data_IF_355104733658
#
_entry.id   IF_355104733658
#
_cell.length_a   1.000
_cell.length_b   1.000
_cell.length_c   1.000
_cell.angle_alpha   90.00
_cell.angle_beta   90.00
_cell.angle_gamma   90.00
#
_symmetry.space_group_name_H-M   'P 1'
#
loop_
_entity.id
_entity.type
_entity.pdbx_description
1 polymer ?
#
# COMPACT_ATOMS: atom_id res chain seq x y z
N UNK A 1 -7.87 30.44 -19.75
CA UNK A 1 -9.36 30.40 -18.82
C UNK A 1 -8.61 28.77 -18.25
N UNK A 2 -8.43 29.28 -16.90
CA UNK A 2 -8.30 28.08 -16.39
C UNK A 2 -8.89 27.05 -15.90
N UNK A 3 -9.41 25.74 -16.94
CA UNK A 3 -10.15 25.15 -15.36
C UNK A 3 -9.85 24.51 -14.39
N UNK A 4 -10.53 25.46 -13.49
CA UNK A 4 -10.47 24.98 -12.15
C UNK A 4 -10.35 23.53 -12.06
N UNK A 5 -9.90 22.73 -10.96
CA UNK A 5 -9.43 21.43 -10.47
C UNK A 5 -10.91 21.06 -9.92
N UNK A 6 -11.72 21.09 -9.97
CA UNK A 6 -13.19 20.37 -9.35
C UNK A 6 -12.28 19.28 -8.66
N UNK A 7 -12.71 19.59 -7.34
CA UNK A 7 -12.19 18.35 -6.44
C UNK A 7 -13.14 17.50 -6.55
N UNK A 8 -12.95 16.28 -6.71
CA UNK A 8 -13.99 14.89 -7.35
C UNK A 8 -14.03 14.75 -5.29
N UNK A 9 -15.72 13.48 -5.12
CA UNK A 9 -15.99 13.22 -4.50
C UNK A 9 -15.12 12.65 -3.24
N UNK A 10 -14.43 11.90 -3.73
CA UNK A 10 -13.72 11.44 -3.02
C UNK A 10 -12.55 12.24 -2.05
N UNK A 11 -11.58 13.68 -2.96
CA UNK A 11 -10.95 14.21 -2.26
C UNK A 11 -11.76 15.30 -1.55
N UNK A 12 -13.10 15.40 -1.18
CA UNK A 12 -14.11 16.26 -1.01
C UNK A 12 -14.50 15.89 0.43
N UNK A 13 -15.01 14.00 0.57
CA UNK A 13 -15.35 13.08 1.34
C UNK A 13 -13.73 12.80 2.49
N UNK A 14 -12.20 12.95 1.74
CA UNK A 14 -10.83 12.80 2.76
C UNK A 14 -11.37 14.60 3.82
N UNK A 15 -11.87 15.20 2.93
CA UNK A 15 -11.07 16.48 4.13
C UNK A 15 -12.32 16.58 4.91
N UNK A 16 -13.69 16.40 4.69
CA UNK A 16 -14.47 16.24 5.89
C UNK A 16 -14.03 15.14 6.75
N UNK A 17 -14.08 14.11 6.87
CA UNK A 17 -13.53 13.25 7.44
C UNK A 17 -11.87 13.26 8.13
N UNK A 18 -11.41 14.11 7.68
CA UNK A 18 -9.95 14.58 8.33
C UNK A 18 -9.11 13.59 8.17
N UNK A 19 -8.90 13.13 6.45
CA UNK A 19 -8.01 12.11 6.12
C UNK A 19 -6.93 12.61 5.34
N UNK A 20 -5.47 12.21 5.76
CA UNK A 20 -4.54 13.19 4.79
C UNK A 20 -4.61 12.65 3.15
N UNK A 21 -5.08 12.21 2.61
CA UNK A 21 -5.60 12.16 1.27
C UNK A 21 -6.30 11.46 1.10
N UNK A 22 -7.37 10.94 0.11
CA UNK A 22 -8.14 10.46 -0.79
C UNK A 22 -7.81 8.90 -1.20
N UNK A 23 -6.20 8.19 -0.99
CA UNK A 23 -6.12 7.18 -1.27
C UNK A 23 -6.60 6.28 -0.26
N UNK A 24 -6.89 6.47 1.07
CA UNK A 24 -7.20 5.83 1.63
C UNK A 24 -8.99 5.00 1.21
N UNK A 25 -9.67 5.42 0.64
CA UNK A 25 -10.87 5.06 0.06
C UNK A 25 -10.15 3.61 -0.88
N UNK A 26 -9.27 3.63 -1.65
CA UNK A 26 -8.75 2.64 -2.40
C UNK A 26 -8.29 1.28 -0.98
N UNK A 27 -7.73 1.62 -0.27
CA UNK A 27 -7.34 0.73 0.90
C UNK A 27 -8.63 0.43 1.58
N UNK A 28 -9.21 0.91 1.99
CA UNK A 28 -10.90 0.76 2.35
C UNK A 28 -11.90 -0.45 1.50
N UNK A 29 -11.43 0.02 0.67
CA UNK A 29 -12.45 -0.76 -0.57
C UNK A 29 -11.98 -2.11 -0.71
N UNK A 30 -10.43 -2.48 -0.80
CA UNK A 30 -9.75 -3.89 -1.02
C UNK A 30 -10.13 -4.40 0.55
N UNK A 31 -9.73 -3.47 1.50
CA UNK A 31 -10.03 -4.29 2.71
C UNK A 31 -11.64 -4.80 3.36
N UNK A 32 -12.42 -4.33 2.85
CA UNK A 32 -13.70 -4.98 3.08
C UNK A 32 -14.59 -5.59 2.44
N UNK A 33 -13.63 -6.14 1.53
CA UNK A 33 -13.84 -6.83 -0.10
C UNK A 33 -12.83 -8.22 0.45
N UNK A 34 -11.90 -8.01 0.97
CA UNK A 34 -10.84 -9.27 1.22
C UNK A 34 -10.65 -9.37 2.57
N UNK A 35 -11.05 -8.43 3.50
CA UNK A 35 -11.18 -9.03 5.16
C UNK A 35 -9.31 -9.04 5.84
N UNK A 36 -8.69 -7.81 5.45
CA UNK A 36 -7.08 -8.02 4.97
C UNK A 36 -6.56 -7.74 6.14
N UNK A 37 -7.24 -6.72 7.00
CA UNK A 37 -6.77 -6.01 8.14
C UNK A 37 -7.54 -6.54 9.41
N UNK A 38 -7.27 -6.86 10.40
CA UNK A 38 -7.70 -7.50 11.23
C UNK A 38 -7.42 -7.14 12.77
N UNK A 39 -7.98 -6.97 13.85
CA UNK A 39 -7.62 -6.44 14.70
C UNK A 39 -6.28 -7.32 15.83
N UNK A 40 -5.91 -7.12 16.13
CA UNK A 40 -4.27 -7.15 16.42
C UNK A 40 -2.88 -7.86 15.52
N UNK A 41 -3.82 -7.43 14.24
CA UNK A 41 -2.78 -7.65 13.41
C UNK A 41 -1.45 -6.54 13.42
N UNK A 42 -0.28 -7.41 12.77
CA UNK A 42 0.72 -6.37 12.47
C UNK A 42 0.72 -5.80 11.07
N UNK A 43 1.00 -4.29 10.90
CA UNK A 43 0.98 -4.50 9.64
C UNK A 43 2.34 -3.46 9.13
N UNK A 44 2.96 -3.82 8.11
CA UNK A 44 3.98 -2.69 7.81
C UNK A 44 3.23 -2.23 6.34
N UNK A 45 3.53 -0.13 6.27
CA UNK A 45 3.26 0.27 5.30
C UNK A 45 4.33 0.90 4.58
N UNK A 46 4.38 0.27 3.90
CA UNK A 46 5.63 0.97 2.46
C UNK A 46 5.04 2.00 1.70
N UNK A 47 5.71 3.32 1.43
CA UNK A 47 5.24 4.52 0.98
C UNK A 47 4.14 5.07 1.69
N UNK A 48 4.16 4.98 3.32
CA UNK A 48 3.26 5.63 4.17
C UNK A 48 2.76 7.03 4.46
N UNK A 49 3.44 8.30 3.95
CA UNK A 49 3.11 9.36 3.83
C UNK A 49 1.99 9.79 2.56
N UNK A 50 0.97 10.57 2.99
CA UNK A 50 0.89 11.12 3.94
C UNK A 50 0.79 11.00 5.40
N UNK A 51 0.49 9.38 5.38
CA UNK A 51 -0.04 8.97 6.25
C UNK A 51 -1.24 8.22 6.39
N UNK A 52 -2.48 8.38 5.21
CA UNK A 52 -3.76 7.81 4.88
C UNK A 52 -4.05 6.21 5.19
N UNK A 53 -3.01 5.63 4.83
CA UNK A 53 -2.75 3.81 4.74
C UNK A 53 -2.65 3.92 6.11
N UNK A 54 -1.70 4.15 6.98
CA UNK A 54 -0.83 3.52 8.24
C UNK A 54 -1.99 4.21 9.04
N UNK A 55 -2.72 5.24 8.79
CA UNK A 55 -3.99 5.64 9.73
C UNK A 55 -4.95 4.97 9.53
N UNK A 56 -5.13 4.50 8.97
CA UNK A 56 -6.67 3.66 8.26
C UNK A 56 -6.23 2.00 9.05
N UNK A 57 -4.97 1.43 8.84
CA UNK A 57 -4.61 0.57 8.96
C UNK A 57 -4.61 0.59 10.50
N UNK A 58 -3.78 1.37 10.90
CA UNK A 58 -3.89 1.62 12.67
C UNK A 58 -5.22 1.36 13.26
N UNK A 59 -6.18 1.95 12.85
CA UNK A 59 -7.86 2.30 13.49
C UNK A 59 -8.34 0.76 13.32
N UNK A 60 -8.09 0.01 11.71
CA UNK A 60 -8.46 -1.56 11.91
C UNK A 60 -7.76 -2.40 12.70
N UNK A 61 -6.61 -2.13 13.11
CA UNK A 61 -6.25 -3.32 13.90
C UNK A 61 -6.37 -2.84 15.28
N UNK A 62 -6.27 -2.07 15.93
CA UNK A 62 -6.73 -1.29 17.01
C UNK A 62 -5.20 -1.59 17.80
N UNK A 63 -5.42 -1.38 19.49
CA UNK A 63 -4.89 -1.29 20.18
C UNK A 63 -3.79 -2.25 20.83
N UNK A 64 -3.79 -3.51 20.24
CA UNK A 64 -4.06 -5.06 20.47
C UNK A 64 -2.22 -5.31 19.30
N UNK A 65 -3.04 -4.40 17.82
CA UNK A 65 -2.33 -4.68 16.96
C UNK A 65 -1.29 -3.40 16.81
N UNK A 66 -0.39 -3.52 15.98
CA UNK A 66 0.55 -2.84 15.44
C UNK A 66 0.74 -2.16 13.91
N UNK A 67 1.35 -0.51 13.64
CA UNK A 67 1.22 -0.39 12.21
C UNK A 67 2.63 0.29 12.00
N UNK A 68 3.83 -0.59 11.15
CA UNK A 68 5.27 0.25 11.19
C UNK A 68 4.99 0.70 9.54
N UNK A 69 4.80 2.23 9.54
CA UNK A 69 4.97 2.67 8.16
C UNK A 69 6.61 3.73 7.85
N UNK A 70 7.07 3.06 6.46
CA UNK A 70 8.54 3.71 6.09
C UNK A 70 8.14 4.36 4.61
N UNK A 71 8.68 6.17 4.41
CA UNK A 71 9.03 6.56 3.29
C UNK A 71 9.74 7.60 3.43
N UNK A 72 10.08 8.17 2.75
CA UNK A 72 11.41 9.28 1.65
C UNK A 72 10.67 10.54 2.62
N UNK A 73 9.36 11.04 2.95
CA UNK A 73 8.99 12.27 3.47
C UNK A 73 8.54 11.48 4.73
N UNK A 74 8.18 12.66 6.34
CA UNK A 74 8.04 12.12 7.27
C UNK A 74 5.94 12.21 6.98
N UNK A 75 5.43 11.35 7.99
CA UNK A 75 4.35 11.43 8.06
C UNK A 75 3.63 12.66 9.27
N UNK A 76 3.25 13.35 8.51
CA UNK A 76 2.65 14.89 9.20
C UNK A 76 1.80 14.75 10.42
N UNK A 77 0.47 13.58 10.25
CA UNK A 77 -0.51 13.40 11.03
C UNK A 77 -0.19 12.63 12.17
N UNK A 78 -0.71 13.20 13.35
CA UNK A 78 -1.24 12.27 14.48
C UNK A 78 -1.71 11.00 13.90
N UNK A 79 -0.83 9.97 14.86
CA UNK A 79 -0.90 8.46 14.82
C UNK A 79 -1.05 8.25 16.44
N UNK A 80 -2.33 7.02 16.59
CA UNK A 80 -2.52 6.94 17.98
C UNK A 80 -0.89 5.88 18.32
N UNK A 81 -0.51 5.40 19.70
CA UNK A 81 0.09 5.21 20.39
C UNK A 81 0.99 3.77 20.09
N UNK A 82 -0.16 3.25 19.43
CA UNK A 82 0.55 1.35 19.25
C UNK A 82 0.56 1.93 17.28
N UNK A 83 0.57 2.63 16.37
CA UNK A 83 1.20 3.02 14.77
C UNK A 83 2.14 4.22 15.11
N UNK A 84 3.71 3.69 14.51
CA UNK A 84 4.52 4.96 14.44
C UNK A 84 5.03 5.03 12.73
N UNK A 85 5.37 5.90 12.58
CA UNK A 85 6.42 5.97 10.56
C UNK A 85 7.98 6.55 11.01
N UNK A 86 7.93 5.90 9.83
CA UNK A 86 9.78 6.73 10.00
C UNK A 86 10.01 7.10 8.98
N UNK A 87 10.91 8.10 8.59
CA UNK A 87 12.17 8.51 7.45
C UNK A 87 12.87 7.48 7.16
N UNK A 88 12.55 6.78 5.92
CA UNK A 88 13.46 6.08 5.51
C UNK A 88 13.09 5.41 4.39
N UNK A 89 13.95 4.64 3.43
CA UNK A 89 13.94 4.37 1.84
C UNK A 89 13.57 2.91 2.04
N UNK A 90 12.34 1.89 1.51
CA UNK A 90 12.38 1.02 1.79
C UNK A 90 13.05 -0.53 1.01
N UNK A 91 14.16 0.27 0.03
CA UNK A 91 15.21 -0.01 -0.47
C UNK A 91 16.58 -0.59 0.46
N UNK A 92 16.20 0.24 1.77
CA UNK A 92 17.33 0.20 2.37
C UNK A 92 16.81 -0.55 4.10
N UNK A 93 15.63 -0.76 3.88
CA UNK A 93 15.50 -2.00 4.66
C UNK A 93 16.06 -3.15 4.72
N UNK A 94 16.82 -3.06 5.66
CA UNK A 94 17.41 -4.71 6.21
C UNK A 94 16.32 -5.99 6.53
N UNK A 95 16.80 -7.03 6.56
CA UNK A 95 16.02 -8.18 6.93
C UNK A 95 15.74 -7.87 8.45
N UNK A 96 16.62 -6.77 8.63
CA UNK A 96 16.38 -6.80 10.29
C UNK A 96 15.43 -6.04 11.13
N UNK A 97 14.26 -5.89 10.32
CA UNK A 97 12.70 -5.71 10.85
C UNK A 97 12.35 -6.76 12.01
N UNK A 98 12.65 -6.94 12.92
CA UNK A 98 12.60 -7.55 13.88
C UNK A 98 11.46 -8.60 14.43
N UNK A 99 9.91 -8.04 13.36
CA UNK A 99 8.99 -8.36 13.28
C UNK A 99 8.15 -9.04 12.51
N UNK A 100 7.72 -9.92 12.50
CA UNK A 100 7.22 -10.37 11.23
C UNK A 100 6.17 -10.02 11.22
N UNK A 101 5.05 -9.85 10.15
CA UNK A 101 4.00 -8.95 9.71
C UNK A 101 3.14 -9.89 9.44
N UNK A 102 1.38 -9.50 9.44
CA UNK A 102 0.40 -10.68 9.04
C UNK A 102 0.14 -9.53 8.24
N UNK A 103 0.43 -8.18 7.52
CA UNK A 103 -0.25 -7.71 6.45
C UNK A 103 1.31 -7.17 6.29
N UNK A 104 1.19 -6.57 4.61
CA UNK A 104 2.41 -5.36 4.55
C UNK A 104 1.63 -4.79 3.22
N UNK A 105 1.54 -3.25 3.51
CA UNK A 105 1.19 -2.52 2.60
C UNK A 105 2.05 -1.52 1.58
N UNK A 106 1.62 -1.36 0.19
CA UNK A 106 2.46 -0.51 -0.43
C UNK A 106 1.62 0.42 -1.47
N UNK A 107 1.60 1.75 -1.09
CA UNK A 107 1.11 2.79 -2.13
C UNK A 107 2.86 3.58 -2.49
N UNK A 108 3.57 3.30 -2.51
CA UNK A 108 4.53 3.64 -3.39
C UNK A 108 4.59 3.75 -4.33
N UNK A 109 4.97 4.63 -5.11
CA UNK A 109 4.62 5.59 -6.48
C UNK A 109 6.31 6.11 -7.10
N UNK A 110 6.60 6.00 -8.17
CA UNK A 110 7.91 6.65 -8.41
C UNK A 110 7.53 7.95 -8.76
N UNK A 111 8.48 8.75 -9.11
CA UNK A 111 9.07 10.12 -9.60
C UNK A 111 8.49 10.17 -11.13
N UNK A 112 6.68 10.53 -11.32
CA UNK A 112 6.74 10.43 -12.88
C UNK A 112 7.83 11.19 -13.36
N UNK A 113 7.84 10.76 -14.80
CA UNK A 113 8.78 10.99 -15.80
C UNK A 113 8.03 11.58 -17.13
N UNK A 114 6.59 11.72 -17.09
CA UNK A 114 5.68 11.43 -18.25
C UNK A 114 5.36 10.37 -19.20
N UNK A 115 6.43 10.05 -19.48
CA UNK A 115 6.90 8.38 -20.14
C UNK A 115 5.97 7.08 -19.36
N UNK A 116 5.08 6.52 -19.97
CA UNK A 116 3.80 5.65 -19.37
C UNK A 116 5.01 4.40 -19.13
N UNK A 117 6.08 4.14 -20.07
CA UNK A 117 6.55 3.05 -20.10
C UNK A 117 7.61 3.09 -19.21
N UNK A 118 8.19 3.99 -19.18
CA UNK A 118 9.13 4.61 -17.86
C UNK A 118 9.00 4.30 -16.76
N UNK A 119 7.52 4.89 -16.43
CA UNK A 119 6.71 4.94 -15.44
C UNK A 119 6.45 3.72 -14.81
N UNK A 120 6.22 2.62 -15.66
CA UNK A 120 5.56 1.59 -15.19
C UNK A 120 6.81 1.17 -14.84
N UNK A 121 7.63 0.41 -15.63
CA UNK A 121 8.91 -0.47 -15.22
C UNK A 121 9.39 0.36 -13.70
N UNK A 122 9.41 1.74 -13.45
CA UNK A 122 10.13 2.58 -12.10
C UNK A 122 9.24 1.80 -10.96
N UNK A 123 7.72 1.99 -11.57
CA UNK A 123 6.73 1.11 -10.73
C UNK A 123 6.26 0.02 -10.54
N UNK A 124 6.62 -1.07 -11.44
CA UNK A 124 7.31 -2.57 -11.32
C UNK A 124 8.34 -2.67 -10.16
N UNK A 125 9.37 -2.12 -10.73
CA UNK A 125 10.55 -2.29 -9.90
C UNK A 125 10.35 -2.01 -7.80
N UNK A 126 9.19 -0.68 -7.57
CA UNK A 126 8.65 -0.48 -6.26
C UNK A 126 7.65 -2.02 -5.68
N UNK A 127 7.46 -2.30 -6.62
CA UNK A 127 6.32 -3.77 -6.35
C UNK A 127 7.48 -4.54 -6.24
N UNK A 128 8.36 -5.06 -7.00
CA UNK A 128 9.72 -5.82 -6.40
C UNK A 128 10.13 -6.20 -5.43
N UNK A 129 10.48 -4.57 -4.90
CA UNK A 129 10.88 -4.36 -3.65
C UNK A 129 9.87 -5.26 -2.44
N UNK A 130 8.95 -4.20 -2.42
CA UNK A 130 7.89 -4.56 -1.48
C UNK A 130 7.86 -6.59 -1.45
N UNK A 131 7.78 -6.70 -2.71
CA UNK A 131 7.56 -8.36 -2.56
C UNK A 131 8.91 -8.89 -1.90
N UNK A 132 9.95 -8.51 -2.22
CA UNK A 132 11.55 -9.29 -1.28
C UNK A 132 10.70 -9.26 0.17
N UNK A 133 10.83 -7.74 0.69
CA UNK A 133 10.40 -7.13 1.62
C UNK A 133 9.49 -8.79 2.39
N UNK A 134 8.17 -8.71 1.14
CA UNK A 134 7.19 -9.35 1.95
C UNK A 134 7.66 -11.04 2.06
N UNK A 135 8.31 -11.81 1.36
CA UNK A 135 9.08 -12.81 1.03
C UNK A 135 9.81 -12.94 2.57
N UNK A 136 10.97 -12.26 3.17
CA UNK A 136 11.58 -12.21 3.97
C UNK A 136 10.99 -11.91 5.73
N UNK A 137 9.61 -10.98 5.58
CA UNK A 137 9.15 -10.13 6.92
C UNK A 137 7.94 -10.57 7.45
N UNK A 138 6.64 -11.46 5.90
CA UNK A 138 5.72 -11.28 5.95
C UNK A 138 5.20 -13.56 6.74
N UNK A 139 4.58 -13.08 7.56
CA UNK A 139 4.17 -14.33 7.94
C UNK A 139 3.13 -15.41 6.83
N UNK A 140 3.47 -16.70 7.33
CA UNK A 140 2.68 -17.55 6.89
C UNK A 140 1.14 -17.84 6.81
N UNK A 141 0.25 -17.14 5.86
CA UNK A 141 -1.32 -16.90 5.84
C UNK A 141 -1.30 -15.48 5.57
N UNK A 142 -0.56 -14.57 6.22
CA UNK A 142 0.04 -13.67 5.69
C UNK A 142 -0.49 -12.89 4.07
N UNK A 143 -1.07 -11.32 4.64
CA UNK A 143 -1.29 -10.93 2.87
C UNK A 143 -0.49 -9.74 2.57
N UNK A 144 -0.42 -9.29 0.84
CA UNK A 144 -0.41 -8.47 0.50
C UNK A 144 -1.37 -7.04 -0.25
N UNK A 145 -1.14 -5.87 -0.33
CA UNK A 145 -1.53 -5.04 -0.68
C UNK A 145 -0.79 -3.97 -1.45
N UNK A 146 0.02 -4.03 -3.29
CA UNK A 146 0.85 -3.05 -3.67
C UNK A 146 0.00 -2.32 -4.42
N UNK A 147 0.72 -0.96 -4.63
CA UNK A 147 -0.24 -0.35 -6.08
C UNK A 147 1.02 -0.66 -6.89
N UNK A 148 0.72 -0.55 -8.40
CA UNK A 148 1.57 -0.67 -9.14
C UNK A 148 1.01 0.14 -10.53
N UNK A 149 1.63 0.27 -11.51
CA UNK A 149 1.06 1.26 -13.00
C UNK A 149 1.03 0.70 -14.00
N UNK A 150 0.11 -0.28 -14.63
CA UNK A 150 -0.62 -1.21 -15.47
C UNK A 150 0.50 -1.04 -16.86
N UNK A 151 1.15 -2.00 -16.91
CA UNK A 151 2.75 -2.03 -17.68
C UNK A 151 2.56 -3.60 -18.06
N UNK A 152 3.75 -3.58 -18.73
CA UNK A 152 4.12 -4.83 -19.44
C UNK A 152 4.77 -5.35 -17.90
N UNK A 153 5.25 -5.39 -17.61
CA UNK A 153 5.80 -5.72 -16.30
C UNK A 153 4.59 -6.71 -15.26
N UNK A 154 3.35 -6.05 -15.10
CA UNK A 154 2.40 -6.67 -14.14
C UNK A 154 2.53 -8.48 -14.34
N UNK A 155 2.48 -8.64 -15.65
CA UNK A 155 2.32 -10.52 -15.59
C UNK A 155 3.24 -11.39 -15.09
N UNK A 156 4.69 -10.53 -14.87
CA UNK A 156 5.42 -11.35 -14.46
C UNK A 156 5.63 -11.17 -13.11
N UNK A 157 4.78 -9.69 -12.02
CA UNK A 157 4.48 -9.80 -10.98
C UNK A 157 3.71 -10.50 -10.21
N UNK A 158 2.70 -10.34 -11.07
CA UNK A 158 1.52 -11.63 -11.19
C UNK A 158 2.12 -12.72 -10.82
N UNK A 159 3.09 -13.61 -12.06
CA UNK A 159 3.41 -14.80 -11.43
C UNK A 159 4.14 -14.98 -10.52
N UNK A 160 5.56 -13.94 -10.23
CA UNK A 160 5.95 -14.10 -8.76
C UNK A 160 4.81 -14.26 -7.51
N UNK A 161 4.28 -13.59 -7.34
CA UNK A 161 2.85 -13.24 -6.58
C UNK A 161 2.16 -14.75 -6.69
N UNK A 162 2.14 -15.73 -7.54
CA UNK A 162 1.40 -16.98 -7.88
C UNK A 162 2.22 -17.55 -6.99
N UNK A 163 3.74 -18.03 -7.18
CA UNK A 163 4.13 -18.94 -6.63
C UNK A 163 4.38 -18.80 -4.49
N UNK A 164 4.11 -17.11 -4.31
CA UNK A 164 3.92 -16.73 -2.80
C UNK A 164 2.95 -17.11 -2.19
N UNK A 165 1.79 -17.04 -2.93
CA UNK A 165 0.66 -16.58 -2.22
C UNK A 165 -0.30 -17.53 -3.17
N UNK A 166 -1.56 -17.83 -1.98
CA UNK A 166 -2.78 -19.19 -2.72
C UNK A 166 -3.23 -18.49 -3.53
N UNK A 167 -3.64 -17.18 -3.05
CA UNK A 167 -4.47 -16.10 -4.33
C UNK A 167 -3.88 -14.89 -4.38
N UNK A 168 -3.75 -14.79 -5.82
CA UNK A 168 -3.72 -13.17 -6.59
C UNK A 168 -4.70 -12.52 -6.98
N UNK A 169 -5.03 -11.22 -6.64
CA UNK A 169 -5.88 -10.63 -7.16
C UNK A 169 -5.74 -9.35 -7.71
N UNK A 170 -5.80 -8.93 -8.79
CA UNK A 170 -5.85 -7.92 -9.70
C UNK A 170 -7.04 -6.76 -9.29
N UNK A 171 -7.06 -5.75 -8.26
CA UNK A 171 -7.99 -4.83 -8.28
C UNK A 171 -8.03 -3.37 -8.38
N UNK A 172 -9.14 -2.97 -8.94
CA UNK A 172 -8.94 -1.22 -9.20
C UNK A 172 -10.48 -0.95 -8.53
N UNK A 173 -10.18 -0.23 -7.59
CA UNK A 173 -10.90 0.35 -6.84
C UNK A 173 -11.99 1.45 -7.29
N UNK A 174 -13.00 1.50 -6.97
CA UNK A 174 -14.38 2.78 -7.54
C UNK A 174 -13.37 4.03 -7.06
N UNK A 175 -12.52 3.93 -6.20
CA UNK A 175 -11.75 5.38 -5.39
C UNK A 175 -11.13 5.94 -6.41
N UNK A 176 -10.55 4.97 -7.41
CA UNK A 176 -9.08 5.18 -8.68
C UNK A 176 -9.69 5.91 -9.37
N UNK A 177 -8.74 6.90 -9.58
CA UNK A 177 -9.35 8.33 -10.83
C UNK A 177 -9.44 7.16 -12.25
N UNK A 178 -10.38 7.58 -13.21
CA UNK A 178 -10.84 6.86 -14.28
C UNK A 178 -9.53 6.53 -15.84
N UNK A 179 -8.90 8.00 -15.20
CA UNK A 179 -7.64 8.07 -15.86
C UNK A 179 -6.72 7.70 -15.13
N UNK A 180 -6.74 7.05 -14.60
CA UNK A 180 -5.26 6.37 -14.07
C UNK A 180 -4.92 5.52 -14.39
N UNK A 181 -3.79 5.05 -14.62
CA UNK A 181 -2.75 3.63 -14.75
C UNK A 181 -2.29 3.15 -13.93
N UNK A 182 -2.92 3.37 -12.35
CA UNK A 182 -2.82 2.80 -10.98
C UNK A 182 -3.71 1.02 -11.31
N UNK A 183 -3.43 0.47 -10.20
CA UNK A 183 -4.30 -1.35 -10.33
C UNK A 183 -3.08 -1.56 -8.66
N UNK A 184 -3.52 -2.12 -7.95
CA UNK A 184 -3.12 -3.26 -6.79
C UNK A 184 -3.28 -4.93 -7.25
N UNK A 185 -2.10 -4.82 -6.64
CA UNK A 185 -2.13 -6.55 -6.35
C UNK A 185 -2.39 -6.82 -5.22
N UNK A 186 -3.27 -7.77 -4.87
CA UNK A 186 -3.56 -7.82 -3.40
C UNK A 186 -2.83 -9.49 -3.89
N UNK A 187 -2.02 -10.18 -2.79
CA UNK A 187 -1.93 -11.61 -2.52
C UNK A 187 -2.35 -11.66 -0.84
N UNK A 188 -3.16 -13.49 -1.02
CA UNK A 188 -3.84 -13.29 -0.05
C UNK A 188 -2.90 -14.82 0.22
N UNK A 189 -3.03 -15.31 1.93
CA UNK A 189 -2.72 -16.23 2.61
C UNK A 189 -1.00 -17.22 1.45
N UNK A 190 -0.09 -16.26 2.20
CA UNK A 190 1.22 -16.49 1.97
C UNK A 190 1.60 -18.10 1.95
N UNK A 191 1.89 -18.51 1.30
CA UNK A 191 2.95 -20.03 1.82
C UNK A 191 3.78 -20.10 2.69
N UNK A 192 3.73 -21.42 3.54
CA UNK A 192 5.03 -21.59 4.37
C UNK A 192 6.07 -21.67 3.62
#
# INVERSE_FOLDING_TARGET
MTRGKQSDHYTRRAKKEGRPARSVYKLQEIDEKHKILRKGAHVLDLGCAPGSWIQYAAERVGPSGRALGFDLKPVEVSLPAHAEAHVGDAFELRAELEHAFDVILSDMAPATSGDRKTDALRSAGLVERALDVAEAQLKPGGAVVLKVFEGGEVPQLVRRMQSTFEKVIRARPDATRKHSVEIFLVGLRKRA
#
